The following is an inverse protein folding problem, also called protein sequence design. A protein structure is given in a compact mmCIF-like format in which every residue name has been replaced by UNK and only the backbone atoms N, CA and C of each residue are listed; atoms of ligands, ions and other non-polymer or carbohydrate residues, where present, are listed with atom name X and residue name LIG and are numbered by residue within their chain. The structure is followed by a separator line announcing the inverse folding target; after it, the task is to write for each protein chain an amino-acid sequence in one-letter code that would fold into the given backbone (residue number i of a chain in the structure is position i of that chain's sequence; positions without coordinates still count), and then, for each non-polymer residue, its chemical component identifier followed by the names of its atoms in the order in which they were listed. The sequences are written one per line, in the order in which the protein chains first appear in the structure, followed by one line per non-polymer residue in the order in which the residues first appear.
data_IF_977355737045
#
_entry.id   IF_977355737045
#
_cell.length_a   1.000
_cell.length_b   1.000
_cell.length_c   1.000
_cell.angle_alpha   90.00
_cell.angle_beta   90.00
_cell.angle_gamma   90.00
#
_symmetry.space_group_name_H-M   'P 1'
#
loop_
_entity.id
_entity.type
_entity.pdbx_description
1 polymer ?
#
# COMPACT_ATOMS: atom_id res chain seq x y z
N UNK A 1 -24.95 27.18 35.91
CA UNK A 1 -23.78 26.18 36.53
C UNK A 1 -23.69 24.84 36.41
N UNK A 2 -24.59 23.83 35.81
CA UNK A 2 -24.71 22.49 36.36
C UNK A 2 -24.45 21.94 34.86
N UNK A 3 -24.22 22.07 34.11
CA UNK A 3 -23.55 21.54 32.55
C UNK A 3 -22.08 21.59 32.65
N UNK A 4 -21.17 22.17 33.22
CA UNK A 4 -20.03 21.55 33.56
C UNK A 4 -19.45 20.54 34.03
N UNK A 5 -20.42 20.37 35.22
CA UNK A 5 -20.10 19.34 36.44
C UNK A 5 -20.55 18.01 35.96
N UNK A 6 -21.91 17.95 34.89
CA UNK A 6 -22.35 16.86 34.22
C UNK A 6 -20.96 16.32 33.00
N UNK A 7 -20.13 17.28 32.03
CA UNK A 7 -19.49 17.47 31.15
C UNK A 7 -18.24 16.81 31.79
N UNK A 8 -18.07 17.31 33.02
CA UNK A 8 -16.80 16.41 33.82
C UNK A 8 -16.53 15.34 34.37
N UNK A 9 -17.81 14.90 34.65
CA UNK A 9 -18.36 13.42 35.01
C UNK A 9 -18.46 12.64 34.13
N UNK A 10 -18.60 13.20 32.84
CA UNK A 10 -19.05 11.99 31.75
C UNK A 10 -17.37 12.05 31.48
N UNK A 11 -16.92 13.14 31.12
CA UNK A 11 -15.23 12.89 30.51
C UNK A 11 -14.85 11.94 31.66
N UNK A 12 -14.62 12.26 32.86
CA UNK A 12 -14.48 10.91 34.28
C UNK A 12 -14.35 9.58 34.02
N UNK A 13 -15.82 9.55 33.74
CA UNK A 13 -16.29 8.19 33.09
C UNK A 13 -15.92 7.57 32.22
N UNK A 14 -15.87 7.81 31.13
CA UNK A 14 -15.93 8.16 29.81
C UNK A 14 -14.22 7.70 30.00
N UNK A 15 -13.00 8.60 30.42
CA UNK A 15 -11.81 8.48 30.48
C UNK A 15 -11.43 6.86 31.61
N UNK A 16 -12.28 6.73 32.24
CA UNK A 16 -12.38 5.64 33.99
C UNK A 16 -12.58 4.37 32.62
N UNK A 17 -13.38 4.31 31.83
CA UNK A 17 -13.98 3.23 31.09
C UNK A 17 -12.82 2.91 29.81
N UNK A 18 -12.08 3.71 29.41
CA UNK A 18 -10.91 3.94 28.68
C UNK A 18 -9.84 3.37 28.74
N UNK A 19 -9.55 3.73 30.39
CA UNK A 19 -8.26 3.33 31.41
C UNK A 19 -8.56 2.29 32.03
N UNK A 20 -9.46 1.53 32.52
CA UNK A 20 -9.52 -0.15 32.95
C UNK A 20 -9.99 -1.25 32.13
N UNK A 21 -8.54 -1.25 30.91
CA UNK A 21 -8.64 -2.78 30.31
C UNK A 21 -8.51 -4.11 31.50
N UNK A 22 -9.64 -4.71 31.10
CA UNK A 22 -9.89 -6.01 32.09
C UNK A 22 -8.81 -7.22 32.58
N UNK A 23 -7.62 -6.95 31.37
CA UNK A 23 -6.96 -8.05 31.06
C UNK A 23 -5.56 -7.25 30.79
N UNK A 24 -4.98 -6.87 31.58
CA UNK A 24 -3.72 -6.59 32.09
C UNK A 24 -2.39 -7.40 32.18
N UNK A 25 -3.23 -8.87 31.97
CA UNK A 25 -1.94 -9.56 32.51
C UNK A 25 -1.40 -10.67 31.31
N UNK A 26 -1.67 -9.91 30.00
CA UNK A 26 -1.33 -10.35 28.48
C UNK A 26 -0.37 -9.99 28.13
N UNK A 27 0.44 -10.08 28.41
CA UNK A 27 2.23 -9.57 27.67
C UNK A 27 1.74 -10.02 26.00
N UNK A 28 2.21 -8.40 25.31
CA UNK A 28 2.07 -8.62 23.74
C UNK A 28 2.85 -9.83 23.18
N UNK A 29 1.69 -10.61 22.73
CA UNK A 29 2.11 -11.89 22.31
C UNK A 29 3.89 -12.49 21.57
N UNK A 30 4.39 -12.93 21.89
CA UNK A 30 5.69 -13.08 20.66
C UNK A 30 5.60 -13.63 19.78
N UNK A 31 5.95 -13.06 18.54
CA UNK A 31 5.79 -13.49 17.07
C UNK A 31 6.54 -14.48 16.55
N UNK A 32 6.72 -15.34 16.41
CA UNK A 32 7.81 -16.48 16.15
C UNK A 32 7.69 -16.70 14.32
N UNK A 33 8.49 -16.61 13.55
CA UNK A 33 8.11 -16.96 12.07
C UNK A 33 9.02 -17.69 11.97
N UNK A 34 8.74 -18.97 11.11
CA UNK A 34 9.31 -19.81 10.72
C UNK A 34 8.81 -20.26 8.84
N UNK A 35 10.19 -21.23 8.29
CA UNK A 35 9.99 -21.94 7.00
C UNK A 35 9.38 -23.35 7.29
N UNK A 36 8.89 -23.60 6.24
CA UNK A 36 8.17 -24.94 6.07
C UNK A 36 9.48 -26.18 6.42
N UNK A 37 9.77 -26.88 7.40
CA UNK A 37 10.99 -27.79 7.32
C UNK A 37 11.97 -27.44 8.62
N UNK A 38 11.73 -25.94 9.30
CA UNK A 38 12.52 -25.18 10.30
C UNK A 38 12.18 -26.09 11.35
N UNK A 39 13.38 -25.79 12.09
CA UNK A 39 13.10 -26.32 14.03
C UNK A 39 12.77 -25.22 14.47
N UNK A 40 11.54 -24.51 15.50
CA UNK A 40 11.93 -23.63 16.14
C UNK A 40 12.24 -24.00 17.43
N UNK A 41 12.52 -22.86 18.64
CA UNK A 41 12.13 -23.04 20.24
C UNK A 41 11.69 -22.27 20.38
N UNK A 42 10.38 -22.57 21.14
CA UNK A 42 9.19 -22.01 21.97
C UNK A 42 9.93 -21.57 23.38
N UNK A 43 9.91 -20.74 23.94
CA UNK A 43 10.12 -19.95 25.18
C UNK A 43 9.12 -19.64 26.45
N UNK A 44 8.81 -20.44 27.55
CA UNK A 44 8.33 -19.59 28.65
C UNK A 44 8.59 -18.79 29.01
N UNK A 45 7.67 -17.20 29.12
CA UNK A 45 8.62 -15.93 29.66
C UNK A 45 8.67 -16.30 31.37
N UNK A 46 9.11 -16.89 32.34
CA UNK A 46 9.52 -17.26 33.86
C UNK A 46 10.62 -17.70 34.17
N UNK A 47 10.84 -17.05 35.56
CA UNK A 47 11.67 -17.56 36.01
C UNK A 47 11.36 -19.15 36.69
N UNK A 48 11.98 -20.39 36.15
CA UNK A 48 11.14 -21.56 36.37
C UNK A 48 11.84 -22.00 37.51
N UNK A 49 11.26 -22.40 38.62
CA UNK A 49 12.19 -23.52 39.41
C UNK A 49 12.43 -25.01 39.66
N UNK A 50 12.84 -25.69 39.71
CA UNK A 50 12.79 -27.46 39.40
C UNK A 50 10.98 -27.65 40.82
N UNK A 51 10.83 -26.95 40.96
CA UNK A 51 9.11 -27.65 41.59
C UNK A 51 8.00 -27.41 40.65
N UNK A 52 8.59 -26.46 39.60
CA UNK A 52 6.94 -25.82 38.69
C UNK A 52 6.67 -26.80 37.61
N UNK A 53 5.50 -26.93 37.52
CA UNK A 53 5.38 -28.08 36.48
C UNK A 53 4.84 -26.95 34.90
N UNK A 54 5.17 -27.47 34.18
CA UNK A 54 4.69 -26.65 33.18
C UNK A 54 4.38 -27.75 32.38
N UNK A 55 2.83 -26.69 31.72
CA UNK A 55 2.11 -27.25 30.82
C UNK A 55 2.02 -26.40 29.79
N UNK A 56 2.33 -27.13 28.07
CA UNK A 56 1.91 -26.63 26.77
C UNK A 56 0.77 -27.22 26.05
N UNK A 57 0.48 -26.21 25.55
CA UNK A 57 -1.16 -27.06 25.02
C UNK A 57 -0.94 -25.42 23.92
N UNK A 58 -2.00 -26.40 22.83
CA UNK A 58 -2.03 -25.04 21.64
C UNK A 58 -3.79 -24.87 21.49
N UNK A 59 -4.09 -23.83 21.05
CA UNK A 59 -5.38 -23.77 21.03
C UNK A 59 -6.69 -24.20 19.51
N UNK A 60 -7.13 -25.00 19.39
CA UNK A 60 -7.59 -25.59 18.38
C UNK A 60 -9.25 -25.10 18.33
N UNK A 61 -10.00 -25.08 17.31
CA UNK A 61 -11.54 -24.62 17.16
C UNK A 61 -12.63 -25.72 17.88
N UNK A 62 -11.43 -26.92 18.52
CA UNK A 62 -12.48 -27.81 18.99
C UNK A 62 -12.02 -27.89 20.70
N UNK A 63 -11.33 -26.72 20.96
CA UNK A 63 -10.80 -27.08 22.58
C UNK A 63 -9.17 -26.11 22.69
N UNK A 64 -8.43 -26.49 23.98
CA UNK A 64 -7.26 -26.59 24.42
C UNK A 64 -6.47 -27.76 23.85
N UNK A 65 -5.94 -28.00 23.27
CA UNK A 65 -5.16 -29.67 22.90
C UNK A 65 -3.68 -29.54 23.89
N UNK A 66 -3.60 -30.09 25.00
CA UNK A 66 -2.62 -30.08 25.67
C UNK A 66 -1.72 -31.01 25.14
N UNK A 67 -0.08 -30.91 24.58
CA UNK A 67 0.54 -32.05 24.63
C UNK A 67 1.76 -32.11 25.15
N UNK A 68 1.81 -30.96 26.16
CA UNK A 68 3.50 -31.76 26.55
C UNK A 68 2.71 -31.26 28.11
N UNK A 69 3.11 -32.04 29.23
CA UNK A 69 2.94 -31.88 30.91
C UNK A 69 4.17 -32.54 30.81
N UNK A 70 4.91 -31.25 32.08
CA UNK A 70 6.16 -32.09 32.62
C UNK A 70 5.90 -33.17 33.80
N UNK A 71 4.71 -33.04 34.28
CA UNK A 71 4.26 -34.01 35.81
C UNK A 71 3.35 -34.55 35.46
N UNK A 72 2.76 -34.75 34.25
CA UNK A 72 1.96 -36.01 34.08
C UNK A 72 2.55 -36.32 32.02
N UNK A 73 3.39 -37.16 32.28
CA UNK A 73 4.26 -37.33 31.32
C UNK A 73 2.81 -38.35 30.32
N UNK A 74 1.77 -38.85 31.18
CA UNK A 74 0.88 -39.73 30.41
C UNK A 74 -0.32 -38.90 29.25
N UNK A 75 0.20 -37.52 28.86
CA UNK A 75 -0.23 -36.94 28.11
C UNK A 75 -0.38 -37.73 26.68
N UNK A 76 -1.69 -37.89 25.89
CA UNK A 76 -1.68 -38.53 24.80
C UNK A 76 -1.22 -36.95 23.87
N UNK A 77 0.33 -37.37 23.08
CA UNK A 77 0.78 -36.47 22.17
C UNK A 77 0.13 -36.77 21.19
N UNK A 78 -0.40 -35.36 20.60
CA UNK A 78 -1.33 -35.20 19.26
C UNK A 78 -0.05 -35.85 18.18
N UNK A 79 -1.08 -36.74 17.44
CA UNK A 79 -0.58 -37.83 16.33
C UNK A 79 0.27 -36.91 15.45
N UNK A 80 -0.02 -35.83 14.76
CA UNK A 80 0.75 -34.41 14.69
C UNK A 80 1.72 -34.36 15.02
N UNK A 81 2.38 -34.04 16.14
CA UNK A 81 3.55 -33.84 17.38
C UNK A 81 4.14 -34.91 17.49
N UNK A 82 4.21 -36.26 17.06
CA UNK A 82 4.45 -37.32 17.51
C UNK A 82 5.98 -37.15 16.96
N UNK A 83 7.10 -37.82 17.71
CA UNK A 83 8.56 -37.70 17.25
C UNK A 83 8.95 -36.33 16.87
N UNK A 84 7.96 -35.12 16.74
CA UNK A 84 8.57 -33.53 16.53
C UNK A 84 9.09 -32.90 17.40
N UNK A 85 8.87 -33.03 18.50
CA UNK A 85 8.50 -32.32 20.05
C UNK A 85 9.86 -32.88 20.84
N UNK A 86 10.76 -32.09 20.74
CA UNK A 86 11.53 -32.34 22.06
C UNK A 86 11.82 -30.94 22.84
N UNK A 87 11.19 -31.69 24.52
CA UNK A 87 11.24 -31.10 25.60
C UNK A 87 12.88 -31.14 26.23
N UNK A 88 13.83 -30.17 25.95
CA UNK A 88 15.00 -30.10 26.24
C UNK A 88 15.72 -29.50 27.53
N UNK A 89 15.89 -30.65 29.04
CA UNK A 89 16.39 -30.08 29.93
C UNK A 89 16.24 -29.02 30.81
N UNK A 90 15.49 -27.88 30.38
CA UNK A 90 14.97 -26.69 30.68
C UNK A 90 13.78 -26.44 30.47
N UNK A 91 12.74 -26.69 31.76
CA UNK A 91 11.39 -26.73 31.59
C UNK A 91 11.18 -25.69 30.78
N UNK A 92 11.69 -24.52 30.62
CA UNK A 92 10.81 -23.34 29.83
C UNK A 92 11.22 -23.64 28.32
N UNK A 93 11.66 -24.39 27.65
CA UNK A 93 11.92 -24.48 26.56
C UNK A 93 11.31 -25.71 25.79
N UNK A 94 10.89 -25.16 24.64
CA UNK A 94 9.76 -26.09 23.55
C UNK A 94 10.45 -26.34 22.63
N UNK A 95 11.24 -27.47 21.72
CA UNK A 95 11.80 -27.14 20.51
C UNK A 95 11.01 -28.23 19.50
N UNK A 96 9.98 -27.30 18.18
CA UNK A 96 9.20 -27.61 17.52
C UNK A 96 10.27 -28.30 16.03
N UNK A 97 10.22 -29.35 15.80
CA UNK A 97 11.25 -29.26 14.20
C UNK A 97 10.15 -29.89 13.33
N UNK A 98 10.42 -30.03 11.95
CA UNK A 98 9.91 -30.26 11.26
C UNK A 98 8.56 -29.62 10.69
N UNK A 99 8.49 -28.58 10.68
CA UNK A 99 7.27 -27.39 10.38
C UNK A 99 6.88 -27.43 9.28
N UNK A 100 5.32 -27.23 9.22
CA UNK A 100 4.21 -27.51 8.37
C UNK A 100 3.50 -26.55 8.25
N UNK A 101 2.93 -25.60 7.70
CA UNK A 101 1.80 -24.65 7.23
C UNK A 101 0.50 -25.15 8.33
N UNK A 102 0.16 -26.29 8.61
CA UNK A 102 -0.53 -26.50 9.75
C UNK A 102 -0.52 -26.52 11.10
N UNK A 103 1.07 -26.31 11.70
CA UNK A 103 1.75 -26.01 13.08
C UNK A 103 1.53 -24.37 13.09
N UNK A 104 0.73 -23.74 12.48
CA UNK A 104 0.49 -22.46 12.00
C UNK A 104 -0.47 -22.00 13.48
N UNK A 105 -0.16 -21.28 14.46
CA UNK A 105 -1.44 -20.47 15.28
C UNK A 105 -0.92 -20.97 16.98
N UNK A 106 -1.68 -20.30 17.79
CA UNK A 106 -1.30 -19.91 19.18
C UNK A 106 -0.83 -21.10 19.91
N UNK A 107 0.31 -21.18 20.41
CA UNK A 107 0.86 -22.08 21.26
C UNK A 107 0.70 -21.11 22.60
N UNK A 108 0.67 -21.96 23.91
CA UNK A 108 0.25 -21.74 24.91
C UNK A 108 1.85 -22.15 26.02
N UNK A 109 1.82 -21.60 26.68
CA UNK A 109 3.02 -22.26 27.89
C UNK A 109 1.81 -21.84 28.93
N UNK A 110 1.73 -23.06 30.15
CA UNK A 110 1.30 -22.24 31.42
C UNK A 110 2.35 -22.67 32.70
N UNK A 111 2.42 -22.05 33.75
CA UNK A 111 3.28 -22.70 34.60
C UNK A 111 2.80 -22.88 35.68
N UNK A 112 2.82 -23.85 36.49
CA UNK A 112 1.80 -23.51 37.89
C UNK A 112 3.46 -24.00 38.89
N UNK A 113 3.06 -23.40 39.64
CA UNK A 113 3.51 -24.07 41.39
C UNK A 113 2.53 -24.29 42.34
N UNK A 114 2.65 -25.62 42.76
CA UNK A 114 1.69 -26.03 43.73
C UNK A 114 0.29 -26.14 44.03
N UNK A 115 0.03 -26.42 42.35
CA UNK A 115 -1.23 -26.29 41.56
C UNK A 115 -2.30 -25.03 40.98
N UNK A 116 -1.28 -24.44 41.64
CA UNK A 116 -1.37 -22.73 41.62
C UNK A 116 -0.66 -21.83 39.86
N UNK A 117 -1.81 -21.50 39.16
CA UNK A 117 -0.95 -20.86 37.87
C UNK A 117 -0.18 -19.77 38.06
N UNK A 118 0.89 -19.42 37.59
CA UNK A 118 1.95 -18.57 38.01
C UNK A 118 2.54 -17.45 37.16
N UNK A 119 2.35 -18.24 35.92
CA UNK A 119 2.67 -17.24 34.60
C UNK A 119 2.29 -18.07 33.63
N UNK A 120 1.94 -17.45 32.55
CA UNK A 120 1.12 -18.07 31.45
C UNK A 120 2.08 -17.29 30.31
N UNK A 121 2.54 -17.71 28.85
CA UNK A 121 2.98 -17.24 27.83
C UNK A 121 2.26 -17.93 26.61
N UNK A 122 2.02 -16.69 25.85
CA UNK A 122 1.22 -16.89 24.44
C UNK A 122 2.08 -16.30 23.42
N UNK A 123 2.80 -17.04 22.48
CA UNK A 123 3.40 -17.06 21.12
C UNK A 123 2.30 -17.23 19.85
N UNK A 124 2.41 -16.85 19.43
CA UNK A 124 1.81 -16.75 17.74
C UNK A 124 3.04 -17.20 16.97
N UNK A 125 2.65 -18.60 16.45
CA UNK A 125 3.82 -19.30 15.08
C UNK A 125 3.17 -18.79 14.08
N UNK A 126 4.13 -18.09 12.85
CA UNK A 126 3.82 -18.00 11.78
C UNK A 126 4.47 -18.54 10.59
N UNK A 127 3.75 -18.56 9.45
CA UNK A 127 4.64 -18.97 8.67
C UNK A 127 5.03 -18.06 7.81
N UNK A 128 6.53 -17.92 7.86
CA UNK A 128 7.08 -16.46 6.79
C UNK A 128 7.41 -17.08 5.42
N UNK A 129 6.38 -16.22 4.79
CA UNK A 129 6.06 -16.06 3.14
C UNK A 129 7.56 -15.00 2.67
N UNK A 130 8.66 -15.32 1.87
CA UNK A 130 9.43 -14.44 1.43
C UNK A 130 8.98 -14.33 0.35
N UNK A 131 7.64 -13.98 -0.44
CA UNK A 131 6.90 -13.68 -1.73
C UNK A 131 5.84 -13.32 -1.21
N UNK A 132 5.55 -13.27 0.18
CA UNK A 132 4.19 -12.23 0.63
C UNK A 132 4.13 -11.20 0.68
N UNK A 133 2.82 -10.47 0.53
CA UNK A 133 2.46 -8.77 0.63
C UNK A 133 3.64 -8.27 1.29
N UNK A 134 3.98 -8.53 2.70
CA UNK A 134 4.80 -8.23 3.65
C UNK A 134 6.59 -8.24 3.45
N UNK A 135 7.00 -9.12 2.62
CA UNK A 135 7.85 -9.28 1.90
C UNK A 135 8.50 -7.80 1.44
N UNK A 136 10.24 -7.93 2.23
CA UNK A 136 10.67 -6.93 1.30
C UNK A 136 11.05 -6.47 -0.26
N UNK A 137 11.15 -8.09 -0.60
CA UNK A 137 10.77 -7.98 -1.94
C UNK A 137 10.14 -7.66 -2.53
N UNK A 138 8.28 -8.17 -2.16
CA UNK A 138 7.40 -7.43 -2.68
C UNK A 138 7.30 -6.31 -2.60
N UNK A 139 7.71 -5.71 -1.64
CA UNK A 139 7.75 -4.03 -1.50
C UNK A 139 8.66 -2.85 -2.24
N UNK A 140 9.79 -3.75 -2.58
CA UNK A 140 10.99 -3.35 -3.52
C UNK A 140 10.59 -3.12 -5.12
N UNK A 141 9.87 -4.77 -5.39
CA UNK A 141 9.38 -4.78 -7.08
C UNK A 141 7.90 -4.13 -7.04
N UNK A 142 7.20 -3.84 -5.63
CA UNK A 142 5.96 -3.32 -6.68
C UNK A 142 6.49 -1.51 -6.71
N UNK A 143 7.25 -1.11 -5.94
CA UNK A 143 7.79 0.14 -5.99
C UNK A 143 8.62 0.45 -7.39
N UNK A 144 9.23 -0.42 -7.79
CA UNK A 144 10.31 0.00 -9.07
C UNK A 144 9.10 -0.37 -10.06
N UNK A 145 8.00 -1.34 -10.51
CA UNK A 145 6.82 -1.46 -11.08
C UNK A 145 6.33 -0.39 -11.09
N UNK A 146 5.70 0.09 -10.22
CA UNK A 146 5.02 1.80 -10.07
C UNK A 146 5.89 2.70 -10.55
N UNK A 147 7.20 3.15 -10.02
CA UNK A 147 7.71 4.37 -10.83
C UNK A 147 8.12 3.28 -12.43
N UNK A 148 7.99 2.56 -12.96
CA UNK A 148 8.39 1.97 -14.45
C UNK A 148 6.74 2.61 -15.35
N UNK A 149 5.51 2.26 -14.39
CA UNK A 149 4.39 2.61 -15.28
C UNK A 149 4.87 4.30 -14.75
N UNK A 150 4.54 4.88 -14.28
CA UNK A 150 4.63 6.49 -13.93
C UNK A 150 5.33 7.18 -15.30
N UNK A 151 6.37 6.49 -15.20
CA UNK A 151 7.78 7.15 -16.22
C UNK A 151 7.03 7.14 -17.75
N UNK A 152 6.57 5.43 -17.68
CA UNK A 152 6.16 5.23 -19.34
C UNK A 152 4.77 6.27 -19.31
N UNK A 153 3.95 6.48 -18.49
CA UNK A 153 3.13 7.13 -18.67
C UNK A 153 3.44 8.76 -19.35
N UNK A 154 4.21 9.05 -18.35
CA UNK A 154 4.53 10.89 -18.26
C UNK A 154 5.22 10.70 -19.62
N UNK A 155 6.01 9.47 -20.07
CA UNK A 155 6.58 9.53 -21.73
C UNK A 155 5.54 9.66 -22.94
N UNK A 156 4.66 8.66 -22.83
CA UNK A 156 3.05 9.10 -23.08
C UNK A 156 2.79 10.24 -23.94
N UNK A 157 2.14 11.08 -22.04
CA UNK A 157 1.83 12.32 -22.47
C UNK A 157 3.01 13.28 -22.80
N UNK A 158 3.94 13.18 -22.75
CA UNK A 158 4.67 14.11 -23.66
C UNK A 158 5.05 13.47 -25.05
N UNK A 159 4.90 12.73 -25.35
CA UNK A 159 5.24 12.34 -26.48
C UNK A 159 3.83 13.23 -27.11
N UNK A 160 2.20 12.55 -26.62
CA UNK A 160 1.23 13.00 -27.51
C UNK A 160 1.03 14.74 -27.30
N UNK A 161 1.50 15.37 -26.02
CA UNK A 161 1.87 17.15 -25.88
C UNK A 161 2.20 18.00 -26.85
N UNK A 162 3.70 16.93 -27.32
CA UNK A 162 4.43 17.38 -28.44
C UNK A 162 4.15 17.07 -30.12
N UNK A 163 3.45 16.07 -30.00
CA UNK A 163 2.71 15.21 -31.48
C UNK A 163 2.20 16.46 -31.84
N UNK A 164 0.49 16.47 -30.59
CA UNK A 164 -0.46 18.10 -30.55
C UNK A 164 0.47 19.52 -30.85
N UNK A 165 1.11 19.65 -30.11
CA UNK A 165 2.29 21.44 -30.73
C UNK A 165 2.37 21.24 -31.80
N UNK A 166 2.79 20.10 -32.48
CA UNK A 166 3.51 20.04 -34.00
C UNK A 166 2.18 19.89 -34.96
N UNK A 167 1.21 19.88 -34.48
CA UNK A 167 0.37 19.79 -35.62
C UNK A 167 -0.59 21.06 -35.60
N UNK A 168 -0.61 21.94 -34.46
CA UNK A 168 -1.26 22.89 -33.83
C UNK A 168 0.02 23.95 -34.76
N UNK A 169 1.23 24.42 -34.73
CA UNK A 169 2.03 24.68 -35.53
C UNK A 169 2.14 24.66 -36.47
N UNK A 170 1.90 23.39 -37.46
CA UNK A 170 1.95 23.45 -38.84
C UNK A 170 0.55 23.71 -39.33
N UNK A 171 -0.57 23.29 -38.78
CA UNK A 171 -1.96 24.14 -39.04
C UNK A 171 -1.65 25.58 -39.25
N UNK A 172 -1.19 26.55 -38.10
CA UNK A 172 -0.86 27.80 -38.04
C UNK A 172 -0.30 28.51 -39.18
N UNK A 173 0.77 27.66 -39.62
CA UNK A 173 1.48 28.32 -40.67
C UNK A 173 0.61 28.11 -42.34
N UNK A 174 -0.07 27.28 -42.38
CA UNK A 174 -0.54 27.27 -43.10
C UNK A 174 -1.84 28.21 -43.35
N UNK A 175 -2.27 28.34 -42.71
CA UNK A 175 -3.14 29.28 -42.26
C UNK A 175 -2.44 31.14 -42.55
N UNK A 176 -1.44 31.55 -41.99
CA UNK A 176 -0.20 32.20 -42.45
C UNK A 176 -0.37 32.64 -43.82
N UNK A 177 0.23 31.75 -44.35
CA UNK A 177 0.39 31.70 -45.78
C UNK A 177 -0.97 31.63 -46.63
N UNK A 178 -1.67 31.29 -46.57
CA UNK A 178 -3.44 31.28 -47.16
C UNK A 178 -3.35 32.34 -46.98
N UNK A 179 -3.73 33.42 -45.74
CA UNK A 179 -4.05 34.66 -46.06
C UNK A 179 -3.26 35.57 -46.15
N UNK A 180 -2.03 35.38 -46.43
CA UNK A 180 -0.95 36.18 -46.95
C UNK A 180 -1.11 36.33 -48.47
N UNK A 181 -1.55 34.96 -49.07
CA UNK A 181 -2.01 35.13 -50.51
C UNK A 181 -2.98 35.25 -50.96
N UNK A 182 -4.11 35.37 -50.03
CA UNK A 182 -5.56 36.15 -50.58
C UNK A 182 -5.10 37.93 -50.35
N UNK A 183 -4.68 37.81 -49.49
CA UNK A 183 -3.76 39.69 -49.46
C UNK A 183 -3.55 40.10 -50.48
N UNK A 184 -2.49 38.94 -51.38
CA UNK A 184 -1.34 39.66 -52.13
C UNK A 184 -2.64 39.81 -53.44
N UNK A 185 -3.63 38.85 -53.27
CA UNK A 185 -4.12 38.71 -54.41
C UNK A 185 -5.11 40.28 -55.04
N UNK A 186 -6.09 40.20 -53.32
CA UNK A 186 -7.00 41.30 -53.65
C UNK A 186 -6.17 42.83 -53.82
N UNK A 187 -4.80 42.93 -53.08
CA UNK A 187 -4.11 44.17 -53.65
C UNK A 187 -3.73 44.18 -55.33
N UNK A 188 -3.25 43.30 -55.95
CA UNK A 188 -3.59 42.95 -57.12
C UNK A 188 -4.59 43.42 -58.23
N UNK A 189 -5.33 42.63 -57.85
CA UNK A 189 -7.06 43.39 -58.09
C UNK A 189 -7.05 44.60 -57.75
N UNK A 190 -7.04 45.29 -57.20
CA UNK A 190 -6.82 46.73 -56.22
C UNK A 190 -6.19 47.56 -57.39
N UNK A 191 -5.12 47.41 -57.63
CA UNK A 191 -4.27 47.75 -58.33
C UNK A 191 -4.55 48.05 -59.82
N UNK A 192 -5.05 46.71 -60.37
CA UNK A 192 -5.67 46.62 -61.46
C UNK A 192 -6.74 47.70 -61.82
N UNK A 193 -7.92 48.09 -61.11
CA UNK A 193 -9.21 48.65 -60.81
C UNK A 193 -8.67 50.47 -60.91
N UNK A 194 -7.35 50.62 -60.12
CA UNK A 194 -7.03 51.72 -60.13
C UNK A 194 -6.78 52.12 -60.90
N UNK A 195 -5.73 51.92 -61.77
CA UNK A 195 -5.17 52.15 -62.95
C UNK A 195 -6.77 52.18 -64.54
N UNK A 196 -7.58 51.42 -64.32
CA UNK A 196 -8.46 51.54 -65.50
C UNK A 196 -9.66 52.85 -65.10
N UNK A 197 -9.60 52.94 -63.59
CA UNK A 197 -10.42 54.23 -63.15
C UNK A 197 -9.56 55.55 -63.96
N UNK A 198 -7.90 55.42 -63.94
CA UNK A 198 -7.04 56.94 -64.52
C UNK A 198 -7.33 56.60 -65.90
N UNK A 199 -6.81 55.36 -66.56
CA UNK A 199 -7.57 55.76 -67.85
C UNK A 199 -8.82 56.21 -68.68
N UNK A 200 -10.29 55.71 -67.31
CA UNK A 200 -11.07 56.70 -68.10
C UNK A 200 -11.02 58.00 -67.67
N UNK A 201 -10.68 58.19 -66.57
CA UNK A 201 -10.62 59.91 -66.14
C UNK A 201 -9.90 60.41 -67.08
N UNK A 202 -8.65 60.15 -67.99
CA UNK A 202 -8.05 61.00 -68.85
C UNK A 202 -8.38 60.41 -70.12
N UNK A 203 -8.98 60.09 -70.18
CA UNK A 203 -10.33 59.88 -71.79
C UNK A 203 -11.31 61.11 -71.73
N UNK A 204 -11.82 60.96 -70.59
CA UNK A 204 -12.67 62.22 -70.32
C UNK A 204 -12.42 63.27 -70.46
N UNK A 205 -10.89 63.98 -69.83
CA UNK A 205 -10.42 65.02 -69.75
C UNK A 205 -9.89 65.35 -71.32
N UNK A 206 -9.69 64.73 -72.08
CA UNK A 206 -9.20 64.55 -73.52
C UNK A 206 -10.54 65.22 -74.46
N UNK A 207 -11.71 64.82 -73.88
CA UNK A 207 -13.34 65.04 -74.40
C UNK A 207 -13.21 66.10 -73.81
N UNK A 208 -13.51 66.84 -72.80
CA UNK A 208 -13.53 68.17 -72.47
C UNK A 208 -12.90 69.27 -72.83
N UNK A 209 -11.28 68.85 -73.54
CA UNK A 209 -10.81 69.81 -74.43
C UNK A 209 -10.94 69.92 -75.66
N UNK A 210 -11.55 68.91 -76.38
CA UNK A 210 -12.14 69.07 -77.88
C UNK A 210 -13.44 69.88 -77.82
N UNK A 211 -13.96 70.28 -76.77
CA UNK A 211 -15.69 70.91 -76.42
C UNK A 211 -15.36 72.50 -76.24
N UNK A 212 -14.39 73.19 -75.62
CA UNK A 212 -14.23 74.40 -75.67
C UNK A 212 -13.32 75.41 -76.78
N UNK A 213 -13.35 74.76 -78.27
CA UNK A 213 -13.46 75.41 -79.41
C UNK A 213 -14.79 74.83 -80.63
N UNK A 214 -15.46 75.58 -79.95
CA UNK A 214 -16.69 75.75 -80.92
C UNK A 214 -17.66 76.98 -80.77
#
# INVERSE_FOLDING_TARGET
MTWGIKLILLLAVLIRTILTDPDNWISEPLSVFFSVGEEVVLRCDSDLIESDRVVWYRRTPEGDNVFLDTKYPQVNLAQDLDGRINATATRSFLALSNLSLMDTGEYWCGVFYEGVCVSVTKTLLLVWDPFGINSTFYRVYSSLMACALLGMVCVLITVNLKTRRRDQASLKTRWTAAQTQRRSRVEEEREEVDEEEKEANDEERVKKQKGTLR
#
